data_IF_231675979025
#
_entry.id   IF_231675979025
#
_cell.length_a   1.000
_cell.length_b   1.000
_cell.length_c   1.000
_cell.angle_alpha   90.00
_cell.angle_beta   90.00
_cell.angle_gamma   90.00
#
_symmetry.space_group_name_H-M   'P 1'
#
loop_
_entity.id
_entity.type
_entity.pdbx_description
1 polymer ?
#
# COMPACT_ATOMS: atom_id res chain seq x y z
N UNK A 1 0.91 7.37 -1.38
CA UNK A 1 1.03 8.81 -1.25
C UNK A 1 1.00 9.55 -2.36
N UNK A 2 -0.14 10.03 -2.67
CA UNK A 2 -0.20 10.88 -4.09
C UNK A 2 0.35 12.46 -3.92
N UNK A 3 1.40 12.68 -4.62
CA UNK A 3 1.22 14.47 -4.52
C UNK A 3 0.28 15.19 -5.38
N UNK A 4 0.00 14.22 -6.54
CA UNK A 4 -0.68 15.00 -7.66
C UNK A 4 0.59 15.09 -8.63
N UNK A 5 0.68 16.27 -9.49
CA UNK A 5 1.18 16.96 -11.11
C UNK A 5 2.51 17.02 -10.14
N UNK A 6 3.25 17.45 -9.11
CA UNK A 6 4.04 17.74 -8.60
C UNK A 6 4.96 16.61 -7.75
N UNK A 7 6.29 16.43 -8.28
CA UNK A 7 6.87 15.52 -7.59
C UNK A 7 7.04 16.20 -5.96
N UNK A 8 7.13 15.30 -4.42
CA UNK A 8 7.23 15.43 -3.73
C UNK A 8 8.06 14.23 -2.80
N UNK A 9 7.60 14.66 -1.45
CA UNK A 9 9.25 13.76 -0.59
C UNK A 9 8.09 12.87 0.42
N UNK A 10 8.00 12.09 0.86
CA UNK A 10 7.35 11.18 1.54
C UNK A 10 7.90 11.13 2.92
N UNK A 11 8.86 11.67 3.21
CA UNK A 11 9.80 12.00 4.21
C UNK A 11 8.83 11.85 5.48
N UNK A 12 8.09 12.86 5.67
CA UNK A 12 7.03 12.79 6.67
C UNK A 12 6.50 11.56 7.30
N UNK A 13 6.16 10.94 6.17
CA UNK A 13 5.16 9.73 6.82
C UNK A 13 5.81 8.16 6.52
N UNK A 14 7.10 8.49 6.19
CA UNK A 14 7.96 7.38 6.13
C UNK A 14 8.95 7.31 7.18
N UNK A 15 9.21 8.14 8.22
CA UNK A 15 10.13 8.69 9.15
C UNK A 15 9.53 9.56 10.20
N UNK A 16 9.37 10.18 10.11
CA UNK A 16 8.74 11.43 11.14
C UNK A 16 7.28 11.53 11.77
N UNK A 17 6.31 10.99 11.41
CA UNK A 17 4.96 11.21 11.43
C UNK A 17 4.55 10.44 12.52
N UNK A 18 4.00 10.64 13.79
CA UNK A 18 3.65 10.34 15.13
C UNK A 18 3.66 8.44 15.14
N UNK A 19 2.84 8.16 14.18
CA UNK A 19 3.07 6.84 13.85
C UNK A 19 3.82 6.33 12.08
N UNK A 20 4.89 6.51 12.04
CA UNK A 20 5.39 6.93 11.01
C UNK A 20 6.04 5.31 10.57
N UNK A 21 5.93 4.88 9.04
CA UNK A 21 6.01 3.75 8.62
C UNK A 21 7.89 2.54 9.24
N UNK A 22 8.65 3.64 9.82
CA UNK A 22 9.59 3.41 10.86
C UNK A 22 9.27 2.59 11.79
N UNK A 23 8.50 3.78 12.40
CA UNK A 23 8.17 3.35 14.07
C UNK A 23 7.66 1.56 13.45
N UNK A 24 5.90 1.56 12.66
CA UNK A 24 5.45 0.52 12.54
C UNK A 24 6.43 -0.61 12.01
N UNK A 25 7.67 -0.31 11.43
CA UNK A 25 8.27 -1.75 11.33
C UNK A 25 8.99 -2.32 12.88
N UNK A 26 8.51 -1.80 13.70
CA UNK A 26 9.38 -2.35 14.79
C UNK A 26 8.29 -3.65 15.34
N UNK A 27 7.35 -3.75 14.80
CA UNK A 27 6.01 -4.96 14.45
C UNK A 27 5.98 -5.50 13.79
N UNK A 28 6.74 -5.21 12.70
CA UNK A 28 6.61 -5.93 11.12
C UNK A 28 8.39 -5.88 10.49
N UNK A 29 9.23 -6.72 11.63
CA UNK A 29 10.67 -6.44 11.37
C UNK A 29 10.58 -7.38 10.05
N UNK A 30 10.56 -7.36 8.92
CA UNK A 30 10.80 -8.69 8.20
C UNK A 30 11.10 -8.16 6.55
N UNK A 31 10.99 -7.14 6.65
CA UNK A 31 11.33 -6.29 5.08
C UNK A 31 11.02 -4.81 5.25
N UNK A 32 11.19 -4.01 4.07
CA UNK A 32 10.94 -2.83 4.29
C UNK A 32 10.96 -2.65 2.39
N UNK A 33 10.20 -1.69 1.66
CA UNK A 33 10.33 -1.30 0.61
C UNK A 33 9.40 0.13 0.51
N UNK A 34 10.38 0.51 -0.53
CA UNK A 34 9.74 2.15 -0.71
C UNK A 34 9.84 1.94 -2.99
N UNK A 35 8.67 2.10 -3.15
CA UNK A 35 8.42 2.40 -4.96
C UNK A 35 7.98 3.63 -4.93
N UNK A 36 8.65 4.19 -6.00
CA UNK A 36 8.39 5.39 -6.52
C UNK A 36 8.70 5.36 -8.23
N UNK A 37 8.52 6.82 -8.63
CA UNK A 37 8.91 6.86 -10.15
C UNK A 37 9.49 8.11 -10.49
N UNK A 38 10.54 7.94 -11.29
CA UNK A 38 11.50 9.51 -11.46
C UNK A 38 10.77 10.36 -12.31
N UNK A 39 10.99 11.15 -12.80
CA UNK A 39 11.19 12.20 -13.60
C UNK A 39 10.30 12.19 -15.13
N UNK A 40 11.21 10.79 -15.17
CA UNK A 40 10.58 10.44 -17.05
C UNK A 40 9.37 9.11 -16.66
N UNK A 41 8.52 8.85 -15.96
CA UNK A 41 7.82 8.26 -15.04
C UNK A 41 8.56 6.79 -15.24
N UNK A 42 9.23 6.61 -14.88
CA UNK A 42 9.86 4.90 -14.69
C UNK A 42 9.69 4.67 -13.26
N UNK A 43 9.24 3.30 -13.19
CA UNK A 43 9.65 2.81 -11.69
C UNK A 43 10.82 2.51 -10.98
N UNK A 44 10.77 2.60 -10.05
CA UNK A 44 12.09 2.73 -9.00
C UNK A 44 11.57 1.87 -7.50
N UNK A 45 12.40 0.41 -7.14
CA UNK A 45 11.76 0.20 -6.17
C UNK A 45 13.04 -0.24 -5.25
N UNK A 46 13.43 0.31 -4.11
CA UNK A 46 14.19 0.02 -3.02
C UNK A 46 13.52 -1.07 -2.72
N UNK A 47 14.43 -1.77 -2.02
CA UNK A 47 13.93 -2.88 -0.99
C UNK A 47 15.09 -3.57 -0.11
N UNK A 48 14.57 -3.78 1.13
CA UNK A 48 15.67 -4.67 2.23
C UNK A 48 14.94 -5.81 3.03
N UNK A 49 15.58 -6.81 3.21
CA UNK A 49 14.83 -7.93 3.78
C UNK A 49 15.22 -7.89 5.15
N UNK A 50 15.15 -6.14 5.51
CA UNK A 50 15.68 -5.75 7.21
C UNK A 50 13.89 -4.62 7.66
N UNK A 51 13.92 -4.56 8.90
CA UNK A 51 13.05 -3.79 9.23
C UNK A 51 13.21 -2.21 9.23
N UNK A 52 12.47 -1.25 8.74
CA UNK A 52 12.57 0.03 8.25
C UNK A 52 13.68 1.09 9.26
N UNK A 53 13.10 0.50 10.55
CA UNK A 53 13.87 1.31 11.89
C UNK A 53 15.52 1.41 11.84
N UNK A 54 15.69 0.11 11.31
CA UNK A 54 17.47 -0.42 11.51
C UNK A 54 18.00 -0.05 10.07
N UNK A 55 17.23 0.30 8.84
CA UNK A 55 17.70 0.07 7.47
C UNK A 55 18.11 1.87 7.50
N UNK A 56 19.60 2.41 7.66
CA UNK A 56 19.72 3.45 7.28
C UNK A 56 19.70 3.41 5.69
N UNK A 57 19.74 2.86 5.06
CA UNK A 57 19.45 2.45 3.56
C UNK A 57 18.33 3.92 3.15
N UNK A 58 17.06 3.22 3.76
CA UNK A 58 16.33 3.23 3.82
C UNK A 58 15.56 4.70 4.37
N UNK A 59 16.44 4.97 5.23
CA UNK A 59 16.43 6.23 5.86
C UNK A 59 16.85 7.60 5.22
N UNK A 60 17.87 6.98 3.62
CA UNK A 60 18.88 7.92 3.22
C UNK A 60 18.04 8.28 1.77
N UNK A 61 17.24 6.77 1.18
CA UNK A 61 15.95 6.94 0.30
C UNK A 61 14.99 8.00 0.83
N UNK A 62 14.12 7.60 1.81
CA UNK A 62 12.75 8.47 2.34
C UNK A 62 13.07 9.92 2.60
N UNK A 63 14.31 10.01 2.54
CA UNK A 63 14.44 11.65 2.19
C UNK A 63 15.18 12.18 1.13
N UNK A 64 15.57 11.07 0.62
CA UNK A 64 15.94 12.18 -1.06
C UNK A 64 15.17 11.65 -2.29
N UNK A 65 14.59 10.53 -2.05
CA UNK A 65 13.27 10.12 -3.24
C UNK A 65 12.31 11.37 -3.29
N UNK A 66 12.20 12.13 -4.39
CA UNK A 66 11.02 12.96 -4.63
C UNK A 66 10.20 12.38 -6.30
N UNK A 67 9.22 12.07 -6.02
CA UNK A 67 8.04 11.43 -6.61
C UNK A 67 6.43 12.31 -6.67
N UNK A 68 5.73 11.71 -7.53
CA UNK A 68 4.84 12.28 -7.38
C UNK A 68 3.94 11.54 -6.85
N UNK A 69 4.22 9.92 -6.98
CA UNK A 69 3.53 9.00 -6.06
C UNK A 69 4.58 7.85 -5.60
N UNK A 70 3.93 7.81 -4.07
CA UNK A 70 4.71 6.65 -3.27
C UNK A 70 3.98 5.24 -3.05
N UNK A 71 4.43 4.44 -3.01
CA UNK A 71 4.12 2.84 -2.21
C UNK A 71 5.07 2.42 -1.24
N UNK A 72 5.01 2.38 -0.22
CA UNK A 72 5.84 1.77 0.84
C UNK A 72 5.19 0.89 1.63
N UNK A 73 6.08 -0.06 2.27
CA UNK A 73 5.42 -1.17 2.57
C UNK A 73 6.52 -2.12 3.37
N UNK A 74 5.78 -2.30 5.36
CA UNK A 74 6.81 -2.89 5.55
C UNK A 74 5.83 -4.35 6.02
N UNK A 75 6.89 -5.15 6.23
CA UNK A 75 6.43 -6.47 6.19
C UNK A 75 6.39 -7.48 7.31
N UNK A 76 5.48 -8.34 7.99
CA UNK A 76 5.70 -9.23 8.86
C UNK A 76 5.68 -11.02 7.66
N UNK A 77 6.71 -11.52 7.79
CA UNK A 77 6.41 -12.04 6.98
C UNK A 77 5.33 -13.46 7.25
N UNK A 78 4.13 -13.55 6.35
CA UNK A 78 3.46 -14.70 6.66
C UNK A 78 3.59 -16.08 6.24
N UNK A 79 3.78 -15.72 4.59
CA UNK A 79 3.98 -16.36 3.77
C UNK A 79 5.45 -16.28 2.67
N UNK A 80 6.01 -17.04 2.52
CA UNK A 80 7.48 -17.15 1.80
C UNK A 80 8.92 -17.07 2.26
N UNK A 81 10.14 -17.28 1.79
CA UNK A 81 11.44 -16.72 2.72
C UNK A 81 10.72 -15.30 3.05
N UNK A 82 12.17 -15.11 3.88
CA UNK A 82 12.58 -13.65 3.91
C UNK A 82 13.59 -13.23 2.78
N UNK A 83 13.55 -12.53 1.82
CA UNK A 83 14.08 -12.34 1.17
C UNK A 83 13.28 -11.29 0.44
N UNK A 84 13.95 -10.50 -0.57
CA UNK A 84 14.08 -9.19 -1.83
C UNK A 84 12.93 -9.91 -2.61
N UNK A 85 13.09 -11.02 -3.00
CA UNK A 85 11.78 -11.32 -3.96
C UNK A 85 10.12 -11.47 -3.51
N UNK A 86 10.08 -11.71 -1.90
CA UNK A 86 9.15 -11.25 -1.48
C UNK A 86 8.70 -10.37 -0.77
N UNK A 87 9.56 -9.62 -1.10
CA UNK A 87 9.31 -8.23 -0.10
C UNK A 87 8.31 -7.03 -1.04
N UNK A 88 7.82 -6.24 -0.88
CA UNK A 88 6.80 -5.50 -1.49
C UNK A 88 8.08 -4.01 -1.60
N UNK A 89 7.31 -3.39 -2.28
CA UNK A 89 6.38 -3.36 -3.48
C UNK A 89 7.08 -4.48 -4.87
N UNK A 90 5.90 -4.73 -5.57
CA UNK A 90 6.03 -5.44 -6.58
C UNK A 90 5.64 -4.70 -7.81
N UNK A 91 6.77 -4.70 -8.94
CA UNK A 91 6.85 -4.08 -10.16
C UNK A 91 5.98 -5.01 -11.20
N UNK A 92 5.51 -4.79 -12.42
CA UNK A 92 4.67 -5.74 -13.04
C UNK A 92 4.19 -3.95 -14.09
N UNK A 93 4.57 -4.07 -15.35
CA UNK A 93 4.55 -2.99 -16.27
C UNK A 93 4.38 -1.74 -16.01
N UNK A 94 5.16 -1.32 -15.52
CA UNK A 94 5.53 0.06 -14.91
C UNK A 94 4.49 0.12 -13.98
N UNK A 95 3.84 -0.59 -13.15
CA UNK A 95 2.91 -0.33 -12.15
C UNK A 95 3.45 -0.80 -10.96
N UNK A 96 3.32 -0.52 -9.63
CA UNK A 96 3.78 -0.88 -8.69
C UNK A 96 2.52 -0.79 -7.87
N UNK A 97 3.12 -2.28 -6.72
CA UNK A 97 1.90 -3.01 -5.98
C UNK A 97 2.41 -3.20 -4.37
N UNK A 98 1.16 -3.11 -3.64
CA UNK A 98 1.66 -3.63 -1.87
C UNK A 98 0.30 -3.66 -1.58
N UNK A 99 0.24 -4.99 -1.39
CA UNK A 99 -0.98 -5.60 -0.51
C UNK A 99 -0.63 -6.00 0.88
N UNK A 100 -2.09 -6.11 1.80
CA UNK A 100 -1.95 -6.59 3.35
C UNK A 100 -3.00 -7.15 2.87
N UNK A 101 -2.90 -8.76 3.15
CA UNK A 101 -3.88 -10.18 2.88
C UNK A 101 -3.28 -11.18 3.20
N UNK A 102 -4.37 -11.75 2.54
CA UNK A 102 -4.16 -13.38 2.84
C UNK A 102 -4.82 -14.18 1.39
N UNK A 103 -4.45 -14.98 0.60
CA UNK A 103 -5.15 -15.25 -0.66
C UNK A 103 -4.74 -16.83 -0.21
N UNK A 104 -5.99 -17.83 -0.18
CA UNK A 104 -5.83 -19.42 -0.12
C UNK A 104 -5.52 -19.69 -1.72
N UNK A 105 -5.72 -21.32 -1.48
CA UNK A 105 -5.49 -21.89 -2.69
C UNK A 105 -4.37 -21.58 -4.13
N UNK A 106 -3.04 -21.07 -3.88
CA UNK A 106 -2.34 -20.51 -4.75
C UNK A 106 -2.35 -21.61 -5.98
N UNK A 107 -2.50 -22.89 -6.35
CA UNK A 107 -2.34 -23.14 -7.16
C UNK A 107 -3.23 -23.53 -8.05
N UNK A 108 -4.64 -23.30 -7.38
CA UNK A 108 -5.68 -22.75 -8.25
C UNK A 108 -5.33 -21.14 -9.16
N UNK A 109 -5.00 -20.15 -8.03
CA UNK A 109 -4.65 -18.80 -8.98
C UNK A 109 -3.55 -18.80 -9.73
N UNK A 110 -2.39 -20.05 -9.60
CA UNK A 110 -1.29 -20.67 -10.71
C UNK A 110 -2.41 -20.76 -11.70
N UNK A 111 -2.73 -21.73 -11.96
CA UNK A 111 -3.45 -22.12 -12.69
C UNK A 111 -4.49 -20.99 -13.76
N UNK A 112 -5.36 -20.19 -12.85
CA UNK A 112 -6.01 -19.05 -13.22
C UNK A 112 -5.10 -18.45 -14.38
N UNK A 113 -3.88 -18.09 -13.85
CA UNK A 113 -2.87 -17.21 -14.15
C UNK A 113 -2.18 -17.08 -15.59
N UNK A 114 -2.10 -18.35 -16.01
CA UNK A 114 -2.11 -19.15 -17.47
C UNK A 114 -0.47 -18.50 -17.80
N UNK A 115 -0.13 -17.87 -19.11
CA UNK A 115 0.98 -17.29 -19.00
C UNK A 115 1.38 -15.87 -18.56
N UNK A 116 0.30 -15.10 -17.64
CA UNK A 116 1.15 -14.47 -16.99
C UNK A 116 1.54 -14.66 -14.99
N UNK A 117 1.48 -16.02 -15.44
CA UNK A 117 2.76 -16.79 -14.25
C UNK A 117 3.61 -16.79 -14.31
N UNK A 118 4.58 -16.46 -15.86
CA UNK A 118 5.61 -15.50 -16.37
C UNK A 118 5.83 -14.55 -15.34
N UNK A 119 4.84 -13.45 -15.05
CA UNK A 119 5.36 -12.50 -14.17
C UNK A 119 5.35 -12.38 -12.81
N UNK A 120 5.38 -13.73 -12.05
CA UNK A 120 5.58 -14.31 -11.00
C UNK A 120 7.11 -14.56 -10.96
N UNK A 121 7.98 -13.30 -10.20
CA UNK A 121 9.16 -13.98 -9.59
C UNK A 121 9.61 -14.68 -8.21
N UNK A 122 8.56 -14.60 -7.14
CA UNK A 122 8.40 -14.85 -5.47
C UNK A 122 7.91 -16.18 -5.75
N UNK A 123 7.13 -16.36 -4.20
CA UNK A 123 6.79 -16.89 -3.87
C UNK A 123 4.89 -16.41 -3.23
N UNK A 124 4.91 -15.48 -2.97
CA UNK A 124 3.86 -15.05 -2.65
C UNK A 124 2.61 -14.61 -3.27
N UNK A 125 1.30 -14.56 -2.26
CA UNK A 125 -0.30 -14.67 -2.43
C UNK A 125 -0.21 -13.66 -3.68
N UNK A 126 0.12 -12.40 -3.17
CA UNK A 126 0.49 -10.96 -3.20
C UNK A 126 0.93 -10.88 -4.79
N UNK A 127 1.94 -11.45 -4.91
CA UNK A 127 2.86 -10.92 -6.90
C UNK A 127 1.88 -11.77 -7.14
N UNK A 128 1.37 -13.04 -7.28
CA UNK A 128 0.46 -13.54 -8.10
C UNK A 128 -1.16 -12.98 -8.24
N UNK A 129 -1.63 -12.38 -6.95
CA UNK A 129 -2.85 -11.20 -7.32
C UNK A 129 -2.61 -10.01 -7.86
N UNK A 130 -1.43 -9.66 -7.97
CA UNK A 130 -0.67 -8.69 -8.48
C UNK A 130 -0.69 -9.12 -9.87
N UNK A 131 -0.08 -10.14 -10.46
CA UNK A 131 0.08 -10.49 -11.83
C UNK A 131 -1.71 -10.86 -12.34
N UNK A 132 -2.56 -11.28 -11.67
CA UNK A 132 -4.25 -11.47 -11.93
C UNK A 132 -4.84 -10.11 -12.70
N UNK A 133 -4.40 -8.99 -11.88
CA UNK A 133 -4.48 -7.74 -12.10
C UNK A 133 -4.29 -7.30 -13.18
N UNK A 134 -2.70 -7.45 -13.32
CA UNK A 134 -2.13 -7.09 -14.19
C UNK A 134 -2.09 -7.58 -15.95
N UNK A 135 -2.55 -8.77 -16.05
CA UNK A 135 -3.10 -9.22 -16.76
C UNK A 135 -4.87 -9.04 -17.51
N UNK A 136 -5.54 -8.67 -16.38
CA UNK A 136 -6.89 -8.02 -16.79
C UNK A 136 -7.14 -6.35 -17.22
N UNK A 137 -6.21 -6.08 -16.11
CA UNK A 137 -5.65 -4.28 -17.22
C UNK A 137 -5.36 -4.60 -18.74
N UNK A 138 -4.49 -5.56 -18.80
CA UNK A 138 -4.16 -5.74 -20.32
C UNK A 138 -5.14 -6.32 -21.45
N UNK A 139 -5.86 -7.26 -20.20
CA UNK A 139 -7.02 -7.74 -21.30
C UNK A 139 -8.26 -6.80 -21.17
N UNK A 140 -8.85 -5.63 -20.51
CA UNK A 140 -9.87 -4.60 -20.20
C UNK A 140 -9.04 -3.67 -21.00
N UNK A 141 -8.58 -3.23 -20.78
CA UNK A 141 -7.17 -1.86 -21.25
C UNK A 141 -7.40 -0.60 -20.62
N UNK A 142 -7.95 -0.96 -19.24
CA UNK A 142 -8.62 0.36 -18.57
C UNK A 142 -8.18 -0.60 -16.68
N UNK A 143 -7.51 0.40 -15.89
CA UNK A 143 -7.07 -0.09 -14.91
C UNK A 143 -8.00 -0.56 -14.02
N UNK A 144 -8.78 0.38 -13.65
CA UNK A 144 -10.14 0.14 -12.97
C UNK A 144 -10.96 -0.82 -12.89
N UNK A 145 -11.28 -1.09 -14.73
CA UNK A 145 -11.82 -2.58 -14.75
C UNK A 145 -11.27 -3.48 -14.32
N UNK A 146 -9.98 -3.70 -14.95
CA UNK A 146 -8.95 -4.96 -14.60
C UNK A 146 -8.71 -5.24 -13.01
N UNK A 147 -8.71 -3.96 -12.22
CA UNK A 147 -8.80 -4.23 -11.02
C UNK A 147 -10.23 -5.04 -10.55
N UNK A 148 -11.48 -4.41 -10.77
CA UNK A 148 -12.62 -5.51 -10.32
C UNK A 148 -12.45 -6.62 -11.20
N UNK A 149 -11.91 -6.86 -12.40
CA UNK A 149 -12.23 -8.47 -12.78
C UNK A 149 -11.23 -8.89 -11.78
N UNK A 150 -10.20 -8.51 -11.40
CA UNK A 150 -9.29 -9.71 -10.92
C UNK A 150 -9.70 -9.95 -9.28
N UNK A 151 -10.10 -8.94 -8.55
CA UNK A 151 -10.44 -9.13 -7.57
C UNK A 151 -11.85 -9.63 -6.95
N UNK A 152 -12.78 -9.26 -8.21
CA UNK A 152 -14.20 -10.25 -8.38
C UNK A 152 -13.69 -11.60 -8.69
N UNK A 153 -12.72 -11.95 -9.20
CA UNK A 153 -12.71 -13.68 -9.50
C UNK A 153 -12.01 -14.27 -8.21
N UNK A 154 -10.70 -13.95 -7.56
CA UNK A 154 -10.19 -13.60 -6.11
C UNK A 154 -11.61 -14.35 -5.52
N UNK A 155 -12.68 -13.06 -5.16
CA UNK A 155 -13.42 -13.23 -4.49
C UNK A 155 -14.12 -14.32 -4.41
N UNK A 156 -14.56 -14.71 -5.59
CA UNK A 156 -15.90 -15.61 -5.85
C UNK A 156 -15.55 -17.24 -6.26
N UNK A 157 -13.84 -17.27 -6.31
CA UNK A 157 -12.97 -18.51 -6.36
C UNK A 157 -12.07 -19.15 -5.56
N UNK A 158 -11.72 -18.02 -4.53
CA UNK A 158 -10.26 -18.41 -3.37
C UNK A 158 -10.92 -18.18 -2.21
N UNK A 159 -9.97 -18.92 -1.12
CA UNK A 159 -9.93 -18.63 0.08
C UNK A 159 -9.79 -17.21 0.18
N UNK A 160 -10.34 -15.89 1.20
CA UNK A 160 -9.94 -14.65 1.63
C UNK A 160 -9.91 -14.39 2.45
N UNK A 161 -8.85 -13.73 3.21
CA UNK A 161 -8.91 -13.12 4.37
C UNK A 161 -8.85 -11.70 4.21
N UNK A 162 -8.26 -11.32 3.24
CA UNK A 162 -8.25 -9.59 2.93
C UNK A 162 -7.31 -9.10 1.15
N UNK A 163 -7.90 -8.30 0.59
CA UNK A 163 -7.45 -8.18 -0.68
C UNK A 163 -7.13 -6.33 -0.60
N UNK A 164 -6.68 -5.77 0.60
CA UNK A 164 -6.27 -4.11 0.93
C UNK A 164 -4.88 -4.28 -0.12
N UNK A 165 -5.03 -3.59 -0.73
CA UNK A 165 -4.07 -3.22 -1.43
C UNK A 165 -3.82 -1.64 -2.05
N UNK A 166 -2.85 -1.28 -2.15
CA UNK A 166 -2.50 0.16 -3.30
C UNK A 166 -1.15 -0.51 -4.64
N UNK A 167 -2.08 0.28 -5.59
CA UNK A 167 -1.57 0.52 -6.82
C UNK A 167 -0.95 1.41 -7.25
N UNK A 168 0.12 1.57 -7.75
CA UNK A 168 -0.01 2.95 -8.16
C UNK A 168 0.61 3.44 -9.85
N UNK A 169 0.97 4.23 -10.32
CA UNK A 169 1.11 4.45 -11.16
C UNK A 169 2.00 6.06 -11.30
N UNK A 170 2.86 6.48 -12.44
CA UNK A 170 3.37 7.49 -12.74
C UNK A 170 2.26 8.88 -12.50
N UNK A 171 1.26 8.81 -12.35
CA UNK A 171 0.28 9.48 -12.92
C UNK A 171 -1.19 8.93 -11.53
N UNK A 172 -1.21 7.68 -11.60
CA UNK A 172 -2.52 7.51 -10.66
C UNK A 172 -2.41 6.85 -9.60
N UNK A 173 -3.12 6.63 -8.19
CA UNK A 173 -3.30 5.93 -7.30
C UNK A 173 -4.61 5.02 -6.79
N UNK A 174 -4.68 3.79 -7.10
CA UNK A 174 -5.53 3.42 -6.86
C UNK A 174 -5.38 2.25 -5.59
N UNK A 175 -6.32 2.18 -4.64
CA UNK A 175 -6.38 1.51 -3.57
C UNK A 175 -7.55 0.46 -3.50
N UNK A 176 -7.95 -0.51 -3.01
CA UNK A 176 -8.70 -0.84 -2.67
C UNK A 176 -9.15 -1.54 -0.67
N UNK A 177 -10.00 -1.71 -0.55
CA UNK A 177 -10.24 -2.33 0.51
C UNK A 177 -11.42 -3.11 0.81
N UNK A 178 -11.04 -4.48 1.07
CA UNK A 178 -12.09 -5.82 1.19
C UNK A 178 -11.65 -6.95 1.07
N UNK A 179 -12.07 -8.28 1.90
CA UNK A 179 -13.31 -7.54 2.75
C UNK A 179 -13.14 -6.86 3.87
N UNK A 180 -14.60 -6.58 4.77
CA UNK A 180 -13.86 -5.73 6.68
C UNK A 180 -13.20 -7.22 7.74
N UNK A 181 -12.21 -7.34 7.33
CA UNK A 181 -11.07 -7.78 7.93
C UNK A 181 -9.89 -6.45 8.48
N UNK A 182 -9.53 -6.07 7.56
CA UNK A 182 -8.47 -4.82 7.85
C UNK A 182 -8.79 -3.21 7.53
N UNK A 183 -8.31 -2.30 8.81
CA UNK A 183 -8.66 -1.46 7.80
C UNK A 183 -7.43 -0.81 6.60
N UNK A 184 -8.28 0.34 5.58
CA UNK A 184 -7.70 0.84 5.05
C UNK A 184 -8.39 2.51 5.27
N UNK A 185 -7.48 3.12 5.91
CA UNK A 185 -7.40 4.53 5.83
C UNK A 185 -7.35 5.61 4.46
N UNK A 186 -7.86 6.86 4.22
CA UNK A 186 -7.55 7.83 3.35
C UNK A 186 -7.86 8.79 4.18
N UNK A 187 -6.80 9.78 3.87
CA UNK A 187 -6.30 11.38 4.04
C UNK A 187 -6.49 12.33 2.51
N UNK A 188 -7.38 13.08 2.58
CA UNK A 188 -7.39 13.88 1.29
C UNK A 188 -6.92 15.47 2.02
N UNK A 189 -5.73 15.48 2.14
CA UNK A 189 -4.73 16.67 3.02
C UNK A 189 -5.11 18.19 2.20
N UNK A 190 -5.26 18.77 3.15
CA UNK A 190 -4.94 19.94 2.37
C UNK A 190 -3.58 20.63 2.75
N UNK A 191 -3.27 22.18 1.65
CA UNK A 191 -2.14 22.73 2.34
C UNK A 191 -1.94 23.33 3.38
N UNK A 192 -1.19 23.23 4.52
CA UNK A 192 -1.01 23.73 5.81
C UNK A 192 -1.41 23.28 6.94
N UNK A 193 -2.08 21.48 6.62
CA UNK A 193 -2.48 20.88 7.19
C UNK A 193 -3.72 21.50 8.27
N UNK A 194 -3.98 20.66 9.35
CA UNK A 194 -5.64 20.89 9.96
C UNK A 194 -5.65 22.52 10.67
N UNK A 195 -3.89 22.77 11.05
CA UNK A 195 -3.48 23.94 11.80
C UNK A 195 -3.43 24.89 11.09
N UNK A 196 -3.69 25.56 9.53
CA UNK A 196 -3.53 26.48 9.19
C UNK A 196 -2.37 26.91 9.14
N UNK A 197 -1.10 25.67 9.47
CA UNK A 197 0.08 26.31 9.97
C UNK A 197 1.12 26.24 8.32
N UNK A 198 2.08 26.77 8.38
CA UNK A 198 3.34 26.72 7.11
C UNK A 198 3.84 25.35 7.11
N UNK A 199 3.97 24.29 7.69
CA UNK A 199 4.53 23.58 7.95
C UNK A 199 3.63 22.45 8.73
N UNK A 200 3.77 21.28 8.09
CA UNK A 200 3.07 19.90 9.36
C UNK A 200 4.40 19.42 10.41
N UNK A 201 3.82 20.05 11.60
CA UNK A 201 4.05 20.33 12.63
C UNK A 201 3.62 19.17 13.86
N UNK A 202 4.31 18.24 14.21
CA UNK A 202 4.05 17.36 15.23
C UNK A 202 5.30 17.99 16.60
N UNK A 203 4.42 17.95 17.36
CA UNK A 203 5.01 17.74 18.86
C UNK A 203 5.06 17.03 19.79
N UNK A 204 5.31 15.75 20.24
CA UNK A 204 4.97 14.56 21.17
C UNK A 204 4.31 15.46 22.44
N UNK A 205 3.80 14.91 23.05
CA UNK A 205 2.76 14.68 24.04
C UNK A 205 3.66 15.34 25.29
N UNK A 206 5.21 15.05 25.61
CA UNK A 206 6.01 15.65 26.20
C UNK A 206 6.62 17.24 26.13
N UNK A 207 6.39 17.56 24.33
CA UNK A 207 7.13 18.78 24.04
C UNK A 207 8.89 18.17 23.64
N UNK A 208 9.19 17.01 23.76
CA UNK A 208 10.46 16.63 23.81
C UNK A 208 11.12 16.58 22.11
N UNK A 209 9.81 16.50 21.24
CA UNK A 209 10.15 16.36 19.86
C UNK A 209 9.39 17.01 19.10
N UNK A 210 9.84 17.62 18.00
CA UNK A 210 9.13 18.69 17.13
C UNK A 210 9.61 18.20 15.79
N UNK A 211 8.64 17.49 14.84
CA UNK A 211 8.96 17.32 13.45
C UNK A 211 8.12 18.56 12.92
N UNK A 212 9.14 19.22 11.65
CA UNK A 212 8.43 19.83 10.67
C UNK A 212 8.88 19.21 9.46
N UNK A 213 7.93 19.43 8.47
CA UNK A 213 7.73 18.95 6.86
C UNK A 213 7.53 20.14 6.03
N UNK A 214 8.69 21.17 5.76
CA UNK A 214 8.50 21.75 5.01
C UNK A 214 8.33 22.02 3.42
N UNK A 215 7.90 20.66 2.75
CA UNK A 215 7.44 19.99 1.54
C UNK A 215 6.02 20.11 1.23
N UNK A 216 5.61 19.33 2.65
CA UNK A 216 3.88 18.72 2.66
C UNK A 216 2.76 20.18 3.12
N UNK A 217 4.03 21.27 3.68
CA UNK A 217 2.93 22.49 4.10
C UNK A 217 2.28 22.90 2.54
N UNK A 218 3.20 23.06 1.86
CA UNK A 218 2.66 24.07 0.75
C UNK A 218 1.71 23.22 -0.31
N UNK A 219 1.48 22.10 -0.34
CA UNK A 219 0.90 20.97 -0.97
C UNK A 219 -0.25 20.08 -0.85
N UNK A 220 -1.10 19.85 -1.38
CA UNK A 220 -2.10 18.24 -1.20
C UNK A 220 -1.29 17.87 -1.40
N UNK A 221 -1.75 16.96 -0.70
CA UNK A 221 -1.82 15.17 -0.96
C UNK A 221 -3.08 14.44 -0.66
N UNK A 222 -2.98 13.15 -1.24
CA UNK A 222 -3.61 12.17 -1.12
C UNK A 222 -2.89 11.21 -0.02
N UNK A 223 -3.00 10.22 0.95
CA UNK A 223 -2.80 9.51 1.81
C UNK A 223 -3.72 8.29 2.40
N UNK A 224 -3.10 7.24 1.59
CA UNK A 224 -3.85 5.84 1.63
C UNK A 224 -2.59 4.71 2.83
N UNK A 225 -3.10 4.54 4.02
CA UNK A 225 -2.81 3.84 4.54
C UNK A 225 -3.31 2.53 5.99
N UNK A 226 -2.88 1.68 6.01
CA UNK A 226 -3.48 0.23 7.11
C UNK A 226 -3.64 0.83 8.40
N UNK A 227 -2.51 2.12 8.97
CA UNK A 227 -3.18 2.38 10.37
C UNK A 227 -3.24 3.98 9.92
N UNK A 228 -3.78 5.01 10.80
CA UNK A 228 -3.62 6.42 10.82
C UNK A 228 -1.95 6.53 11.23
N UNK A 229 -1.17 7.36 10.17
CA UNK A 229 -0.08 7.97 10.81
C UNK A 229 0.13 8.75 11.88
N UNK A 230 -0.94 10.06 12.13
CA UNK A 230 -1.05 11.26 12.99
C UNK A 230 -2.39 11.38 13.33
N UNK A 231 -2.81 11.79 13.81
CA UNK A 231 -4.32 12.50 14.93
C UNK A 231 -4.57 13.59 13.77
N UNK A 232 -5.03 13.80 12.80
CA UNK A 232 -5.85 14.19 11.66
C UNK A 232 -6.65 14.28 11.46
N UNK A 233 -7.42 15.22 11.89
CA UNK A 233 -9.02 14.68 12.06
C UNK A 233 -9.46 14.52 10.82
N UNK A 234 -8.86 14.59 9.37
CA UNK A 234 -9.75 14.58 8.03
C UNK A 234 -9.18 12.69 7.34
N UNK A 235 -8.40 12.00 8.40
CA UNK A 235 -8.32 10.31 8.40
C UNK A 235 -10.34 9.83 8.22
N UNK A 236 -10.21 9.07 7.14
CA UNK A 236 -11.54 7.92 6.99
C UNK A 236 -11.11 7.06 6.92
N UNK A 237 -11.72 6.08 7.10
CA UNK A 237 -11.85 4.71 7.48
C UNK A 237 -12.72 4.34 5.74
N UNK A 238 -11.93 3.25 4.83
CA UNK A 238 -12.59 3.38 3.75
C UNK A 238 -13.51 1.92 3.76
N UNK A 239 -14.78 1.95 3.46
CA UNK A 239 -15.63 0.91 3.89
C UNK A 239 -15.08 -0.71 2.45
N UNK A 240 -15.74 -1.57 3.17
CA UNK A 240 -15.87 -2.49 2.53
C UNK A 240 -16.23 -2.97 1.19
N UNK A 241 -15.11 -2.87 0.31
CA UNK A 241 -15.57 -3.54 -1.15
C UNK A 241 -15.23 -1.89 -1.66
N UNK A 242 -14.62 -0.85 -1.28
CA UNK A 242 -14.38 0.67 -1.78
C UNK A 242 -12.56 0.41 -2.50
N UNK A 243 -13.11 0.82 -3.92
CA UNK A 243 -11.90 0.95 -4.82
C UNK A 243 -12.27 2.68 -4.70
N UNK A 244 -10.77 2.94 -4.23
CA UNK A 244 -10.40 4.12 -4.35
C UNK A 244 -9.49 4.73 -5.89
N UNK A 245 -9.84 5.80 -6.47
CA UNK A 245 -9.19 6.08 -7.70
C UNK A 245 -8.67 7.52 -7.55
N UNK A 246 -7.20 7.93 -7.68
CA UNK A 246 -6.89 9.16 -7.39
C UNK A 246 -6.00 9.55 -8.87
N UNK A 247 -6.50 10.77 -9.63
CA UNK A 247 -5.97 11.18 -10.46
C UNK A 247 -4.52 12.38 -10.38
N UNK A 248 -3.96 12.36 -11.39
CA UNK A 248 -3.02 13.20 -11.26
C UNK A 248 -3.38 15.35 -10.61
N UNK A 249 -4.32 15.26 -10.73
CA UNK A 249 -4.98 16.64 -10.24
C UNK A 249 -5.42 16.43 -8.62
N UNK A 250 -5.26 14.93 -8.22
CA UNK A 250 -5.58 14.37 -6.59
C UNK A 250 -7.12 14.83 -6.75
N UNK A 251 -7.89 14.38 -8.29
CA UNK A 251 -9.62 14.14 -7.92
C UNK A 251 -9.60 13.02 -7.19
N UNK A 252 -9.73 12.77 -6.13
CA UNK A 252 -10.68 11.63 -5.21
C UNK A 252 -12.06 10.93 -5.94
N UNK A 253 -12.03 9.67 -6.41
CA UNK A 253 -13.00 8.94 -7.36
C UNK A 253 -13.07 7.34 -6.31
N UNK A 254 -14.25 7.48 -5.91
CA UNK A 254 -14.61 6.38 -5.00
C UNK A 254 -16.13 5.27 -5.37
N UNK A 255 -15.72 3.81 -5.96
CA UNK A 255 -16.80 3.12 -6.60
C UNK A 255 -16.30 2.48 -5.23
N UNK A 256 -18.06 1.54 -5.25
CA UNK A 256 -17.60 -0.04 -4.69
C UNK A 256 -18.54 -1.46 -4.99
N UNK A 257 -17.41 -1.61 -6.07
CA UNK A 257 -18.02 -3.17 -6.89
C UNK A 257 -17.88 -3.86 -6.15
N UNK A 258 -17.22 -4.37 -5.08
CA UNK A 258 -17.07 -5.50 -4.20
C UNK A 258 -18.12 -5.28 -3.37
N UNK A 259 -19.23 -5.75 -3.27
CA UNK A 259 -20.74 -5.46 -2.34
C UNK A 259 -20.97 -6.48 -1.84
N UNK A 260 -20.63 -7.45 -2.12
CA UNK A 260 -21.09 -9.29 -1.71
C UNK A 260 -19.63 -9.62 -0.35
N UNK A 261 -19.67 -10.18 0.19
CA UNK A 261 -18.64 -11.22 1.34
C UNK A 261 -17.97 -12.23 -0.11
N UNK A 262 -16.76 -12.72 0.10
CA UNK A 262 -15.93 -13.29 -0.62
C UNK A 262 -16.68 -15.00 -0.56
N UNK A 263 -16.64 -15.88 -1.35
CA UNK A 263 -17.38 -16.88 -1.28
C UNK A 263 -16.79 -17.82 -0.15
N UNK A 264 -15.30 -17.57 0.22
CA UNK A 264 -14.60 -18.50 0.52
C UNK A 264 -14.54 -17.27 1.62
N UNK A 265 -14.63 -16.97 3.02
CA UNK A 265 -13.79 -15.92 3.84
C UNK A 265 -13.05 -17.23 4.72
N UNK A 266 -11.81 -16.38 4.71
CA UNK A 266 -10.80 -16.85 5.65
C UNK A 266 -11.05 -15.59 7.17
N UNK A 267 -10.95 -16.42 8.29
CA UNK A 267 -10.68 -15.71 9.94
C UNK A 267 -9.32 -16.42 10.33
N UNK A 268 -8.63 -15.56 11.61
CA UNK A 268 -7.34 -15.37 11.61
C UNK A 268 -7.05 -17.08 12.34
N UNK A 269 -8.23 -17.77 12.40
CA UNK A 269 -8.28 -19.04 13.11
C UNK A 269 -8.60 -19.96 12.35
N UNK A 270 -8.10 -19.81 10.94
CA UNK A 270 -8.24 -20.67 9.45
C UNK A 270 -6.54 -20.57 9.52
N UNK A 271 -5.54 -19.46 9.53
CA UNK A 271 -4.25 -19.68 9.29
C UNK A 271 -3.48 -20.29 9.97
N UNK A 272 -1.67 -20.53 9.37
CA UNK A 272 -1.45 -21.03 10.28
C UNK A 272 -1.01 -20.24 11.94
N UNK A 273 -0.20 -20.27 12.56
CA UNK A 273 0.27 -19.49 13.91
C UNK A 273 1.13 -18.01 13.51
N UNK A 274 1.79 -18.25 12.48
CA UNK A 274 2.83 -17.36 12.26
C UNK A 274 2.20 -16.42 11.04
N UNK A 275 1.31 -16.87 10.56
CA UNK A 275 0.36 -15.68 9.56
C UNK A 275 -0.56 -15.59 10.05
N UNK A 276 -1.25 -16.08 11.53
CA UNK A 276 -2.22 -15.39 12.00
C UNK A 276 -1.74 -14.01 12.78
N UNK A 277 -0.29 -14.38 13.28
CA UNK A 277 0.27 -13.25 13.69
C UNK A 277 0.85 -12.17 13.22
N UNK A 278 0.77 -12.33 11.79
CA UNK A 278 1.43 -11.12 10.72
C UNK A 278 -0.12 -10.53 10.39
N UNK A 279 -1.14 -11.35 10.75
CA UNK A 279 -2.66 -10.20 10.31
C UNK A 279 -3.24 -9.92 11.27
N UNK A 280 -2.65 -10.07 12.87
CA UNK A 280 -3.74 -10.09 13.90
C UNK A 280 -3.17 -8.64 14.54
N UNK A 281 -2.89 -7.48 13.72
CA UNK A 281 -2.45 -6.32 14.21
C UNK A 281 -2.80 -5.59 15.61
N UNK A 282 -1.65 -6.13 16.91
CA UNK A 282 -2.20 -5.11 17.80
C UNK A 282 -2.88 -3.92 17.58
N UNK A 283 -4.08 -3.30 18.37
CA UNK A 283 -3.89 -2.07 18.22
C UNK A 283 -3.08 -1.20 18.58
#
# INVERSE_FOLDING_TARGET
>A
MSGGREPVKATFWLLEAPDSLALQSRREPDGTGLGAFTAAGEPVVFKQPLAAFEDHQFASEAREVSSRNFVAHVRYASNGAVNLRNTHPFEQHGRLFAHNGVIGALDQLEHELGDARSLVGGDTDSERFFALITREIERTREIGAGIVSAATWVADHLPVLSLNFILITGSQLWALRYPDMHELHLLEREPGGPSGGRHLEHASARGSIRVRSGQLADRPAVVVATERMDEDAGWRSMQSGELLHVDADLRVQITRPLVRPPAYPLSLSDLDPKAAASQGAPA
#
